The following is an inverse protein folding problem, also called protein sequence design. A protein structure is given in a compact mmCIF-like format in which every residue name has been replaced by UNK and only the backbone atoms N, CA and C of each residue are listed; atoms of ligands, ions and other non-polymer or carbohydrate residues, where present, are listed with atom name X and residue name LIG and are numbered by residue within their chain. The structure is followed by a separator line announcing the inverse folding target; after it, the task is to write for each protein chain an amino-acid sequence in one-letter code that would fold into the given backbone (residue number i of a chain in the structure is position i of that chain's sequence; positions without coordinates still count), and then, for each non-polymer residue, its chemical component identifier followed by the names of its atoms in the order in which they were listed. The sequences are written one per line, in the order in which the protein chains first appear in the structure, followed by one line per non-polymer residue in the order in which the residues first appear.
data_IF_235544800848
#
_entry.id   IF_235544800848
#
_cell.length_a   1.000
_cell.length_b   1.000
_cell.length_c   1.000
_cell.angle_alpha   90.00
_cell.angle_beta   90.00
_cell.angle_gamma   90.00
#
_symmetry.space_group_name_H-M   'P 1'
#
loop_
_entity.id
_entity.type
_entity.pdbx_description
1 polymer ?
#
# COMPACT_ATOMS: atom_id res chain seq x y z
N UNK A 1 -14.37 11.60 -13.95
CA UNK A 1 -13.18 12.04 -15.08
C UNK A 1 -12.14 12.63 -14.01
N UNK A 2 -10.94 12.27 -13.59
CA UNK A 2 -10.70 12.64 -12.17
C UNK A 2 -10.28 14.19 -12.23
N UNK A 3 -11.08 14.52 -10.93
CA UNK A 3 -10.47 15.97 -10.65
C UNK A 3 -9.25 16.29 -10.04
N UNK A 4 -8.42 15.69 -9.97
CA UNK A 4 -7.26 15.72 -9.28
C UNK A 4 -6.36 16.54 -10.36
N UNK A 5 -5.77 17.16 -9.90
CA UNK A 5 -4.47 18.19 -11.16
C UNK A 5 -3.37 17.31 -11.26
N UNK A 6 -2.88 17.36 -12.28
CA UNK A 6 -1.57 15.97 -12.79
C UNK A 6 -0.49 16.74 -11.86
N UNK A 7 -0.90 15.99 -10.83
CA UNK A 7 1.06 16.06 -9.83
C UNK A 7 1.83 15.30 -10.34
N UNK A 8 2.85 15.75 -11.03
CA UNK A 8 3.84 15.13 -11.24
C UNK A 8 4.66 13.76 -10.36
N UNK A 9 4.01 14.08 -9.48
CA UNK A 9 4.67 13.45 -8.35
C UNK A 9 3.48 11.68 -8.23
N UNK A 10 2.36 11.85 -8.56
CA UNK A 10 1.25 11.17 -8.45
C UNK A 10 1.86 9.80 -9.48
N UNK A 11 1.81 9.36 -8.88
CA UNK A 11 2.27 7.53 -9.75
C UNK A 11 1.05 7.17 -9.93
N UNK A 12 0.70 7.12 -11.43
CA UNK A 12 -0.27 6.40 -12.07
C UNK A 12 -0.26 4.48 -11.03
N UNK A 13 -0.91 4.01 -10.50
CA UNK A 13 -1.26 2.75 -9.67
C UNK A 13 -0.92 1.48 -11.00
N UNK A 14 -1.36 1.85 -12.18
CA UNK A 14 -1.42 0.85 -13.50
C UNK A 14 0.10 1.16 -13.95
N UNK A 15 1.18 2.09 -13.75
CA UNK A 15 2.38 2.33 -14.53
C UNK A 15 3.45 2.39 -13.07
N UNK A 16 2.96 2.50 -11.70
CA UNK A 16 4.14 2.66 -10.45
C UNK A 16 4.18 0.74 -10.07
N UNK A 17 5.60 0.99 -9.87
CA UNK A 17 6.44 0.07 -9.38
C UNK A 17 6.44 0.08 -7.45
N UNK A 18 6.66 -0.60 -7.02
CA UNK A 18 7.07 -0.90 -5.49
C UNK A 18 8.41 0.55 -5.34
N UNK A 19 9.45 -0.20 -6.51
CA UNK A 19 10.46 0.43 -6.16
C UNK A 19 10.08 2.15 -6.40
N UNK A 20 9.33 2.45 -7.29
CA UNK A 20 9.50 3.83 -7.76
C UNK A 20 8.42 4.30 -6.57
N UNK A 21 7.53 3.61 -6.13
CA UNK A 21 6.49 4.18 -4.94
C UNK A 21 7.07 4.39 -3.42
N UNK A 22 8.33 3.84 -3.46
CA UNK A 22 9.54 3.68 -2.33
C UNK A 22 10.04 4.69 -2.09
N UNK A 23 10.75 5.43 -4.19
CA UNK A 23 11.46 6.49 -4.07
C UNK A 23 12.96 6.74 -3.40
N UNK A 24 13.49 5.17 -2.88
CA UNK A 24 14.24 5.50 -1.62
C UNK A 24 14.20 5.18 -0.48
N UNK A 25 13.42 5.53 -0.03
CA UNK A 25 12.56 5.04 1.09
C UNK A 25 12.45 3.59 1.55
N UNK A 26 12.09 3.33 3.15
CA UNK A 26 11.79 1.95 3.55
C UNK A 26 10.43 1.03 3.45
N UNK A 27 10.02 3.09 3.66
CA UNK A 27 8.26 2.50 4.26
C UNK A 27 7.30 3.52 3.58
N UNK A 28 6.15 3.43 2.78
CA UNK A 28 5.31 4.41 2.49
C UNK A 28 3.78 4.11 3.31
N UNK A 29 2.97 5.46 3.35
CA UNK A 29 1.16 4.89 3.63
C UNK A 29 0.48 4.25 2.62
N UNK A 30 -0.13 4.11 2.72
CA UNK A 30 -1.31 3.35 1.43
C UNK A 30 -2.85 3.66 2.58
N UNK A 31 -3.41 4.21 1.85
CA UNK A 31 -4.56 5.53 2.16
C UNK A 31 -5.76 3.69 1.32
N UNK A 32 -6.81 3.38 2.36
CA UNK A 32 -7.53 2.04 1.33
C UNK A 32 -8.72 2.86 2.06
N UNK A 33 -9.77 2.62 1.37
CA UNK A 33 -11.00 2.93 1.53
C UNK A 33 -11.06 4.50 1.54
N UNK A 34 -11.35 5.13 0.88
CA UNK A 34 -11.43 6.99 0.21
C UNK A 34 -12.78 7.32 1.70
N UNK A 35 -13.56 6.40 1.78
CA UNK A 35 -14.80 6.55 2.93
C UNK A 35 -14.49 6.20 4.25
N UNK A 36 -14.07 5.46 4.90
CA UNK A 36 -13.56 4.89 6.28
C UNK A 36 -12.34 5.64 6.22
N UNK A 37 -11.11 6.11 5.77
CA UNK A 37 -9.49 6.45 5.67
C UNK A 37 -8.83 5.90 6.17
N UNK A 38 -8.70 4.48 6.03
CA UNK A 38 -7.74 3.52 6.20
C UNK A 38 -6.40 3.45 5.85
N UNK A 39 -6.06 3.74 6.66
CA UNK A 39 -4.47 3.84 6.77
C UNK A 39 -2.82 2.90 6.86
N UNK A 40 -2.68 2.15 6.03
CA UNK A 40 -1.86 0.78 6.35
C UNK A 40 -0.14 1.30 6.16
N UNK A 41 0.40 0.85 7.13
CA UNK A 41 1.64 1.38 7.26
C UNK A 41 2.96 0.10 5.81
N UNK A 42 3.04 0.38 5.00
CA UNK A 42 3.91 -0.93 3.84
C UNK A 42 5.38 -0.01 3.98
N UNK A 43 6.25 -1.59 4.79
CA UNK A 43 7.53 -1.02 4.90
C UNK A 43 8.33 -2.77 3.83
N UNK A 44 9.09 -2.59 3.49
CA UNK A 44 10.47 -3.08 3.01
C UNK A 44 11.28 -3.36 3.71
N UNK A 45 10.91 -4.57 4.34
CA UNK A 45 11.79 -5.25 5.42
C UNK A 45 13.38 -5.74 4.84
N UNK A 46 13.15 -6.18 3.62
CA UNK A 46 14.57 -6.99 2.97
C UNK A 46 14.17 -6.62 1.51
N UNK A 47 15.56 -6.56 0.86
CA UNK A 47 15.73 -6.86 -0.75
C UNK A 47 16.25 -8.15 -1.07
N UNK A 48 15.60 -9.34 -1.60
CA UNK A 48 16.14 -9.99 -1.68
C UNK A 48 16.54 -10.31 -3.32
N UNK A 49 17.77 -11.67 -3.65
CA UNK A 49 17.66 -11.48 -4.86
C UNK A 49 16.37 -12.52 -5.61
N UNK A 50 15.85 -12.71 -6.95
CA UNK A 50 14.82 -13.18 -7.70
C UNK A 50 14.43 -14.53 -7.26
N UNK A 51 13.78 -15.23 -6.37
CA UNK A 51 13.60 -16.72 -6.77
C UNK A 51 12.55 -17.28 -8.11
N UNK A 52 12.96 -17.65 -9.05
CA UNK A 52 12.33 -18.26 -10.07
C UNK A 52 11.25 -19.33 -9.78
N UNK A 53 11.13 -19.59 -8.20
CA UNK A 53 9.60 -20.64 -8.14
C UNK A 53 8.65 -19.87 -7.59
N UNK A 54 9.15 -18.14 -7.26
CA UNK A 54 8.31 -17.50 -6.73
C UNK A 54 7.48 -16.67 -7.95
N UNK A 55 6.20 -17.11 -8.30
CA UNK A 55 5.38 -16.66 -9.69
C UNK A 55 4.40 -15.60 -8.78
N UNK A 56 4.37 -15.71 -7.43
CA UNK A 56 3.03 -14.92 -6.91
C UNK A 56 3.46 -14.38 -5.59
N UNK A 57 2.94 -13.26 -4.70
CA UNK A 57 3.14 -12.57 -3.71
C UNK A 57 2.45 -13.83 -2.70
N UNK A 58 3.38 -14.24 -1.57
CA UNK A 58 3.13 -15.14 -0.45
C UNK A 58 3.03 -14.27 0.82
N UNK A 59 1.89 -14.91 1.13
CA UNK A 59 1.55 -14.22 2.91
C UNK A 59 2.15 -15.25 3.80
N UNK A 60 3.56 -14.73 4.80
CA UNK A 60 4.45 -15.57 5.08
C UNK A 60 4.12 -16.19 6.58
N UNK A 61 3.52 -14.49 7.01
CA UNK A 61 2.52 -14.64 8.43
C UNK A 61 1.41 -13.44 8.34
N UNK A 62 0.56 -13.63 9.57
CA UNK A 62 -0.74 -12.36 9.70
C UNK A 62 -0.65 -12.71 11.51
N UNK A 63 -1.09 -11.13 11.47
CA UNK A 63 -1.61 -11.53 13.17
C UNK A 63 -3.21 -10.67 13.23
N UNK A 64 -3.80 -11.26 14.20
CA UNK A 64 -5.26 -10.28 14.02
C UNK A 64 -6.24 -10.43 12.87
N UNK A 65 -7.36 -10.19 13.09
CA UNK A 65 -8.64 -10.17 12.29
C UNK A 65 -8.42 -8.74 11.19
N UNK A 66 -8.65 -8.63 10.46
CA UNK A 66 -8.66 -7.48 9.63
C UNK A 66 -9.76 -6.84 9.91
N UNK A 67 -9.68 -5.43 10.01
CA UNK A 67 -11.24 -4.63 10.04
C UNK A 67 -11.99 -5.02 9.32
N UNK A 68 -13.85 -5.27 9.78
CA UNK A 68 -14.79 -5.72 8.77
C UNK A 68 -14.67 -4.36 7.84
N UNK A 69 -15.11 -4.56 6.97
CA UNK A 69 -15.55 -3.56 6.13
C UNK A 69 -16.52 -2.96 6.58
N UNK A 70 -16.86 -1.85 5.92
CA UNK A 70 -17.93 -0.43 6.85
C UNK A 70 -17.81 -0.64 8.17
N UNK A 71 -16.81 -0.46 9.05
CA UNK A 71 -17.01 0.05 10.54
C UNK A 71 -16.13 1.15 10.65
N UNK A 72 -16.13 2.07 9.92
CA UNK A 72 -15.49 3.31 10.09
C UNK A 72 -14.63 3.76 10.82
N UNK A 73 -13.71 4.38 9.68
CA UNK A 73 -12.12 4.71 10.89
C UNK A 73 -12.34 4.80 11.55
N UNK A 74 -11.51 4.95 12.68
CA UNK A 74 -11.36 5.43 13.93
C UNK A 74 -11.82 7.01 14.00
N UNK A 75 -12.71 6.97 14.41
CA UNK A 75 -13.48 8.36 14.71
C UNK A 75 -12.52 9.19 16.09
N UNK A 76 -11.93 9.68 16.40
CA UNK A 76 -10.83 10.41 17.27
C UNK A 76 -12.22 11.45 17.88
N UNK A 77 -11.91 11.32 19.07
CA UNK A 77 -12.63 12.02 19.95
C UNK A 77 -11.75 13.12 20.36
#
# INVERSE_FOLDING_TARGET
MSDYPDDPLLLSDARATLARALGGLTAFTYLYDFGDGWEHRVRGEQLLPPDPALKHPLCLAGANACPPEDVGGFLSG
#
